data_IF_807291383705
#
_entry.id   IF_807291383705
#
_cell.length_a   1.000
_cell.length_b   1.000
_cell.length_c   1.000
_cell.angle_alpha   90.00
_cell.angle_beta   90.00
_cell.angle_gamma   90.00
#
_symmetry.space_group_name_H-M   'P 1'
#
loop_
_entity.id
_entity.type
_entity.pdbx_description
1 polymer ?
#
# COMPACT_ATOMS: atom_id res chain seq x y z
N UNK A 1 -10.32 -12.55 0.10
CA UNK A 1 -9.02 -11.96 -0.79
C UNK A 1 -8.72 -10.49 -0.05
N UNK A 2 -7.19 -10.94 0.28
CA UNK A 2 -6.69 -10.07 1.05
C UNK A 2 -5.49 -9.41 0.51
N UNK A 3 -5.26 -8.09 0.07
CA UNK A 3 -4.56 -7.30 -0.11
C UNK A 3 -3.48 -7.27 1.00
N UNK A 4 -1.76 -7.43 0.82
CA UNK A 4 -0.82 -6.78 1.70
C UNK A 4 -0.28 -5.74 1.21
N UNK A 5 0.00 -4.21 1.30
CA UNK A 5 0.73 -3.08 1.41
C UNK A 5 1.90 -3.32 2.45
N UNK A 6 3.40 -3.48 1.42
CA UNK A 6 4.48 -3.67 2.42
C UNK A 6 4.60 -1.68 2.94
N UNK A 7 5.14 -2.00 4.30
CA UNK A 7 5.87 -0.69 4.80
C UNK A 7 6.55 0.21 3.81
N UNK A 8 7.42 -0.23 2.72
CA UNK A 8 8.08 0.13 1.69
C UNK A 8 7.44 0.95 0.71
N UNK A 9 6.42 0.22 0.47
CA UNK A 9 5.64 0.63 -0.28
C UNK A 9 4.16 1.95 -0.41
N UNK A 10 4.41 2.02 1.55
CA UNK A 10 3.30 2.87 1.39
C UNK A 10 3.69 4.55 0.96
N UNK A 11 4.61 4.95 1.09
CA UNK A 11 4.98 6.64 0.44
C UNK A 11 6.51 6.40 -0.05
N UNK A 12 6.91 7.60 -0.52
CA UNK A 12 8.02 7.59 -1.20
C UNK A 12 8.90 7.88 -0.56
N UNK A 13 8.32 8.22 0.90
CA UNK A 13 9.62 8.43 1.84
C UNK A 13 9.73 7.37 3.30
N UNK A 14 10.99 7.85 4.33
CA UNK A 14 11.33 6.59 4.86
C UNK A 14 9.98 6.46 6.09
N UNK A 15 9.05 5.67 5.86
CA UNK A 15 7.81 5.58 7.05
C UNK A 15 8.52 5.15 8.12
N UNK A 16 8.57 5.96 9.52
CA UNK A 16 9.06 5.01 10.58
C UNK A 16 8.10 4.74 11.47
N UNK A 17 7.17 4.43 11.12
CA UNK A 17 5.42 3.87 11.57
C UNK A 17 4.59 4.01 10.41
N UNK A 18 3.76 3.09 10.87
CA UNK A 18 2.45 2.91 9.72
C UNK A 18 1.51 3.69 10.27
N UNK A 19 0.91 3.73 11.47
CA UNK A 19 0.05 4.51 12.06
C UNK A 19 0.12 5.73 11.73
N UNK A 20 0.93 6.49 11.66
CA UNK A 20 0.90 7.66 11.53
C UNK A 20 0.55 8.22 10.24
N UNK A 21 0.55 7.23 9.18
CA UNK A 21 0.34 7.39 7.26
C UNK A 21 -1.43 6.84 7.22
N UNK A 22 -1.46 5.73 8.17
CA UNK A 22 -2.84 5.18 7.44
C UNK A 22 -3.59 4.79 9.29
N UNK A 23 -4.76 5.03 9.24
CA UNK A 23 -5.44 4.90 10.17
C UNK A 23 -7.00 3.85 10.11
N UNK A 24 -7.19 3.32 11.16
CA UNK A 24 -8.00 2.34 10.73
C UNK A 24 -9.55 2.81 10.52
N UNK A 25 -10.46 2.05 9.36
CA UNK A 25 -11.15 2.97 8.93
C UNK A 25 -10.90 4.15 7.93
N UNK A 26 -9.73 4.43 7.62
CA UNK A 26 -9.48 5.47 6.61
C UNK A 26 -9.46 4.70 5.21
N UNK A 27 -9.74 5.30 4.07
CA UNK A 27 -9.59 4.81 2.92
C UNK A 27 -9.02 5.95 2.06
N UNK A 28 -7.75 4.84 2.15
CA UNK A 28 -6.49 4.86 0.71
C UNK A 28 -6.53 4.67 -0.51
N UNK A 29 -6.06 5.57 -1.39
CA UNK A 29 -6.23 4.61 -2.75
C UNK A 29 -4.72 4.09 -3.00
N UNK A 30 -5.26 3.19 -3.58
CA UNK A 30 -3.86 2.05 -3.38
C UNK A 30 -3.84 1.33 -5.29
N UNK A 31 -2.68 1.28 -5.57
CA UNK A 31 -2.40 0.67 -6.70
C UNK A 31 -2.04 -0.72 -6.61
N UNK A 32 -2.74 -1.98 -7.23
CA UNK A 32 -2.45 -2.98 -7.43
C UNK A 32 -1.60 -3.26 -8.51
N UNK A 33 -0.12 -3.93 -7.91
CA UNK A 33 1.12 -4.24 -8.70
C UNK A 33 0.69 -5.86 -8.79
N UNK A 34 -0.05 -6.31 -8.32
CA UNK A 34 0.29 -7.81 -8.84
C UNK A 34 -0.31 -8.81 -7.87
N UNK A 35 -0.57 -10.11 -8.04
CA UNK A 35 -1.62 -11.19 -7.28
C UNK A 35 0.08 -12.35 -6.99
N UNK A 36 -0.20 -12.62 -5.88
CA UNK A 36 1.67 -13.58 -5.41
C UNK A 36 0.24 -14.91 -5.42
N UNK A 37 0.94 -16.14 -5.64
CA UNK A 37 1.03 -17.83 -5.92
C UNK A 37 -0.36 -18.11 -5.12
N UNK A 38 0.04 -17.02 -3.61
CA UNK A 38 -0.78 -17.60 -2.69
C UNK A 38 -2.10 -16.99 -2.78
N UNK A 39 -2.57 -16.26 -3.67
CA UNK A 39 -3.73 -15.29 -4.01
C UNK A 39 -3.62 -14.06 -2.92
N UNK A 40 -2.93 -13.65 -2.73
CA UNK A 40 -2.75 -12.56 -2.00
C UNK A 40 -2.51 -11.09 -2.87
N UNK A 41 -2.85 -10.09 -2.88
CA UNK A 41 -2.84 -8.58 -3.51
C UNK A 41 -1.70 -7.94 -3.59
N UNK A 42 -0.84 -7.87 -3.89
CA UNK A 42 0.48 -6.85 -3.70
C UNK A 42 -0.20 -5.45 -3.41
N UNK A 43 -0.40 -4.49 -3.21
CA UNK A 43 -0.61 -3.70 -3.19
C UNK A 43 -0.03 -2.26 -3.02
N UNK A 44 -0.17 -1.39 -3.12
CA UNK A 44 0.86 0.08 -3.28
C UNK A 44 0.26 1.50 -3.31
N UNK A 45 0.78 2.08 -2.05
CA UNK A 45 0.55 3.44 -2.12
C UNK A 45 1.40 4.72 -2.88
N UNK A 46 2.35 4.23 -2.72
CA UNK A 46 3.42 5.18 -3.61
C UNK A 46 2.74 5.18 -5.16
N UNK A 47 2.64 3.87 -5.72
CA UNK A 47 2.31 3.78 -7.33
C UNK A 47 1.14 4.75 -7.55
N UNK A 48 -0.12 4.84 -6.17
CA UNK A 48 -1.21 5.67 -6.83
C UNK A 48 -1.01 6.94 -6.73
N UNK A 49 -0.41 7.47 -6.03
CA UNK A 49 0.03 8.45 -5.80
C UNK A 49 1.49 9.29 -6.75
N UNK A 50 1.39 8.57 -7.31
CA UNK A 50 2.44 9.03 -8.82
C UNK A 50 1.96 8.92 -10.03
N UNK A 51 0.82 8.64 -10.10
CA UNK A 51 0.02 8.75 -11.73
C UNK A 51 -0.17 10.34 -11.87
N UNK A 52 1.03 10.68 -12.44
CA UNK A 52 1.62 11.75 -13.55
C UNK A 52 1.62 11.38 -15.14
#
# INVERSE_FOLDING_TARGET
TDGLVHISRLAKERVEKVESVVSIGDQILVKCIGIDDKGRIDLSRKDALSSK
#
